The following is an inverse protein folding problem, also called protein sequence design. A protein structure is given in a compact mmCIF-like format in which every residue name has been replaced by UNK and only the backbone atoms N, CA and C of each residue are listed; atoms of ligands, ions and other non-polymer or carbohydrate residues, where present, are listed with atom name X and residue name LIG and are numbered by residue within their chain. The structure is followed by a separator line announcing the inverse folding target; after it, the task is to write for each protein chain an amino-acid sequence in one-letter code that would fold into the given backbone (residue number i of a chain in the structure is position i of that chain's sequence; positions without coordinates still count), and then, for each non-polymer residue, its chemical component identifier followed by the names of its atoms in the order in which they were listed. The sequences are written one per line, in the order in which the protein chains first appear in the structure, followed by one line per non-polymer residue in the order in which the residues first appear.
data_IF_705032998822
#
_entry.id   IF_705032998822
#
_cell.length_a   1.000
_cell.length_b   1.000
_cell.length_c   1.000
_cell.angle_alpha   90.00
_cell.angle_beta   90.00
_cell.angle_gamma   90.00
#
_symmetry.space_group_name_H-M   'P 1'
#
loop_
_entity.id
_entity.type
_entity.pdbx_description
1 polymer ?
#
# COMPACT_ATOMS: atom_id res chain seq x y z
N UNK A 1 13.91 18.65 10.94
CA UNK A 1 13.00 17.17 11.79
C UNK A 1 12.57 16.32 10.19
N UNK A 2 12.70 15.26 10.46
CA UNK A 2 12.14 14.46 9.09
C UNK A 2 10.17 14.76 8.87
N UNK A 3 9.74 15.08 8.13
CA UNK A 3 8.84 14.95 8.24
C UNK A 3 8.23 14.04 7.72
N UNK A 4 7.21 13.42 8.39
CA UNK A 4 6.37 11.41 8.26
C UNK A 4 5.43 11.92 7.90
N UNK A 5 5.18 11.89 6.29
CA UNK A 5 3.80 11.75 5.52
C UNK A 5 3.30 10.16 5.89
N UNK A 6 1.76 10.29 6.25
CA UNK A 6 0.98 9.03 5.99
C UNK A 6 0.21 9.21 4.93
N UNK A 7 -0.12 7.70 4.62
CA UNK A 7 -0.99 7.41 3.82
C UNK A 7 -1.93 6.04 4.50
N UNK A 8 -3.24 5.83 3.90
CA UNK A 8 -4.14 4.93 3.87
C UNK A 8 -4.90 4.33 2.30
N UNK A 9 -4.66 3.28 2.79
CA UNK A 9 -4.80 2.10 1.76
C UNK A 9 -5.99 1.50 1.83
N UNK A 10 -6.88 1.64 0.78
CA UNK A 10 -8.34 0.26 0.99
C UNK A 10 -7.87 -0.27 -0.48
N UNK A 11 -8.12 -1.38 -0.54
CA UNK A 11 -7.66 -2.78 -1.70
C UNK A 11 -9.67 -3.08 -1.61
N UNK A 12 -10.15 -3.26 -2.42
CA UNK A 12 -11.57 -3.63 -2.44
C UNK A 12 -11.56 -5.18 -3.43
N UNK A 13 -11.56 -6.06 -3.29
CA UNK A 13 -11.20 -7.45 -3.89
C UNK A 13 -13.40 -7.91 -3.74
N UNK A 14 -13.39 -9.24 -4.06
CA UNK A 14 -14.60 -9.83 -3.98
C UNK A 14 -14.52 -11.43 -3.08
N UNK A 15 -15.13 -10.76 -1.90
CA UNK A 15 -15.37 -12.00 -0.80
C UNK A 15 -15.82 -13.14 -1.23
N UNK A 16 -15.49 -14.52 -0.49
CA UNK A 16 -16.17 -15.59 -0.84
C UNK A 16 -15.61 -17.03 0.17
N UNK A 17 -16.83 -17.60 -0.23
CA UNK A 17 -16.04 -19.00 0.34
C UNK A 17 -14.61 -19.59 -0.23
N UNK A 18 -13.89 -20.12 0.80
CA UNK A 18 -12.36 -20.56 0.69
C UNK A 18 -12.44 -22.03 -0.20
N UNK A 19 -13.34 -22.25 -0.22
CA UNK A 19 -13.33 -23.64 -1.77
C UNK A 19 -13.72 -23.19 -3.07
N UNK A 20 -13.99 -22.21 -3.31
CA UNK A 20 -14.34 -21.43 -4.64
C UNK A 20 -13.71 -20.12 -4.84
N UNK A 21 -12.25 -20.23 -4.82
CA UNK A 21 -11.28 -19.20 -4.73
C UNK A 21 -11.31 -18.27 -6.44
N UNK A 22 -11.87 -19.15 -7.13
CA UNK A 22 -11.65 -18.49 -8.48
C UNK A 22 -13.26 -17.82 -9.33
N UNK A 23 -14.14 -17.76 -7.65
CA UNK A 23 -15.05 -16.99 -7.64
C UNK A 23 -14.95 -15.68 -7.08
N UNK A 24 -13.94 -15.46 -6.40
CA UNK A 24 -13.11 -14.09 -5.54
C UNK A 24 -12.00 -13.69 -6.45
N UNK A 25 -11.92 -12.60 -5.58
CA UNK A 25 -9.98 -10.91 -6.14
C UNK A 25 -9.86 -11.48 -4.52
N UNK A 26 -8.88 -11.69 -4.45
CA UNK A 26 -8.38 -12.10 -3.22
C UNK A 26 -7.74 -10.86 -2.66
N UNK A 27 -8.32 -9.63 -1.62
CA UNK A 27 -7.64 -8.86 -1.41
C UNK A 27 -6.14 -8.86 -0.49
N UNK A 28 -6.27 -10.16 0.17
CA UNK A 28 -5.37 -10.51 1.52
C UNK A 28 -4.17 -10.85 0.13
N UNK A 29 -3.99 -11.53 -0.48
CA UNK A 29 -2.88 -11.36 -1.67
C UNK A 29 -2.88 -10.41 -2.16
N UNK A 30 -3.81 -9.68 -3.22
CA UNK A 30 -3.11 -8.46 -3.54
C UNK A 30 -2.57 -7.22 -2.30
N UNK A 31 -2.65 -6.88 -1.30
CA UNK A 31 -2.40 -6.49 -0.24
C UNK A 31 -0.43 -6.87 0.05
N UNK A 32 -0.74 -8.10 0.12
CA UNK A 32 0.85 -8.78 0.38
C UNK A 32 2.03 -8.34 -0.72
N UNK A 33 1.37 -8.68 -2.06
CA UNK A 33 1.99 -8.41 -3.52
C UNK A 33 2.08 -6.98 -3.28
N UNK A 34 1.42 -6.05 -3.27
CA UNK A 34 1.59 -4.60 -2.74
C UNK A 34 2.87 -4.36 -1.55
N UNK A 35 2.79 -4.95 -0.53
CA UNK A 35 3.51 -4.57 0.77
C UNK A 35 5.03 -5.07 -0.17
N UNK A 36 5.34 -5.63 -0.71
CA UNK A 36 6.49 -6.24 -0.98
C UNK A 36 7.13 -5.81 -1.82
N UNK A 37 5.85 -5.25 -3.05
CA UNK A 37 6.37 -4.47 -4.19
C UNK A 37 6.94 -2.48 -3.81
N UNK A 38 6.05 -2.42 -2.99
CA UNK A 38 6.38 -1.31 -1.92
C UNK A 38 8.17 -0.64 -1.86
N UNK A 39 8.61 -1.90 -1.26
CA UNK A 39 9.98 -1.86 -1.23
C UNK A 39 11.13 -1.42 -1.93
N UNK A 40 10.20 -1.39 -3.54
CA UNK A 40 11.25 -1.39 -4.52
C UNK A 40 11.39 0.23 -4.35
N UNK A 41 10.46 0.90 -4.25
CA UNK A 41 10.82 2.46 -3.70
C UNK A 41 12.07 3.05 -2.92
N UNK A 42 12.11 2.26 -2.10
CA UNK A 42 13.18 2.84 -1.00
C UNK A 42 14.78 2.04 -1.74
N UNK A 43 14.16 0.72 -2.22
CA UNK A 43 15.31 0.12 -2.22
C UNK A 43 16.29 -0.05 -4.02
N UNK A 44 15.25 0.82 -5.23
CA UNK A 44 15.63 0.48 -6.01
C UNK A 44 15.26 1.80 -7.05
N UNK A 45 14.64 2.64 -6.49
CA UNK A 45 14.16 3.89 -7.41
C UNK A 45 14.57 5.04 -6.59
N UNK A 46 14.95 5.15 -5.34
CA UNK A 46 15.76 6.32 -4.76
C UNK A 46 17.41 6.49 -4.67
N UNK A 47 18.15 7.08 -4.84
CA UNK A 47 19.24 7.50 -4.52
C UNK A 47 19.61 6.86 -3.02
N UNK A 48 20.60 5.97 -3.07
CA UNK A 48 21.02 5.33 -1.34
C UNK A 48 22.09 6.90 -1.08
N UNK A 49 22.62 7.80 -1.61
CA UNK A 49 22.73 9.34 -0.51
C UNK A 49 21.34 9.83 -0.36
N UNK A 50 20.11 10.16 -0.78
CA UNK A 50 19.14 10.35 -0.29
C UNK A 50 18.30 8.90 0.69
N UNK A 51 18.07 10.03 2.21
CA UNK A 51 17.34 9.23 2.88
C UNK A 51 15.22 9.26 2.72
N UNK A 52 15.15 7.67 2.58
CA UNK A 52 13.70 7.27 2.34
C UNK A 52 13.44 6.14 3.02
N UNK A 53 12.33 6.67 4.24
CA UNK A 53 11.56 5.32 4.56
C UNK A 53 10.12 4.83 3.99
N UNK A 54 9.54 3.62 3.53
CA UNK A 54 8.42 3.57 3.49
C UNK A 54 7.89 2.38 4.24
N UNK A 55 7.04 2.60 5.27
CA UNK A 55 6.62 1.36 6.36
C UNK A 55 5.24 1.18 6.40
N UNK A 56 5.12 0.42 6.43
CA UNK A 56 3.72 -0.13 6.22
C UNK A 56 3.26 -0.68 8.17
N UNK A 57 2.89 0.07 9.03
CA UNK A 57 2.44 0.19 10.29
C UNK A 57 1.11 -0.38 10.87
N UNK A 58 0.08 -0.80 9.87
CA UNK A 58 -1.21 -1.65 10.41
C UNK A 58 -1.32 -2.20 9.02
N UNK A 59 -2.12 -3.46 9.05
CA UNK A 59 -2.76 -4.29 7.90
C UNK A 59 -3.82 -5.19 8.46
N UNK A 60 -5.09 -4.76 8.13
CA UNK A 60 -6.39 -4.89 8.71
C UNK A 60 -7.35 -5.96 7.53
N UNK A 61 -7.39 -6.76 7.82
CA UNK A 61 -8.17 -7.89 6.88
C UNK A 61 -9.44 -9.06 7.42
N UNK A 62 -10.32 -9.31 6.91
CA UNK A 62 -10.50 -10.97 7.63
C UNK A 62 -11.28 -10.86 8.67
N UNK A 63 -11.99 -11.40 9.33
CA UNK A 63 -12.67 -11.97 10.84
C UNK A 63 -12.48 -13.63 10.85
N UNK A 64 -12.29 -14.00 10.08
CA UNK A 64 -12.92 -15.76 9.99
C UNK A 64 -11.90 -16.97 9.12
N UNK A 65 -11.59 -17.81 9.73
CA UNK A 65 -10.17 -18.35 9.21
C UNK A 65 -10.94 -19.21 7.60
N UNK A 66 -12.48 -19.31 6.88
CA UNK A 66 -12.54 -20.26 5.99
C UNK A 66 -13.54 -19.13 5.40
N UNK A 67 -13.53 -17.70 5.32
CA UNK A 67 -14.04 -16.77 4.42
C UNK A 67 -12.93 -15.71 4.05
N UNK A 68 -12.72 -16.01 1.87
CA UNK A 68 -11.75 -14.79 1.48
C UNK A 68 -12.27 -13.22 2.03
N UNK A 69 -11.78 -12.12 2.52
CA UNK A 69 -12.41 -10.77 2.62
C UNK A 69 -12.76 -10.23 1.80
N UNK A 70 -13.55 -9.15 1.64
CA UNK A 70 -13.80 -8.25 0.39
C UNK A 70 -13.12 -7.41 0.40
N UNK A 71 -12.65 -7.15 1.31
CA UNK A 71 -11.66 -5.53 1.21
C UNK A 71 -10.38 -5.81 2.27
N UNK A 72 -9.36 -4.88 2.18
CA UNK A 72 -8.24 -4.70 3.29
C UNK A 72 -7.95 -3.57 3.50
N UNK A 73 -7.39 -3.11 4.65
CA UNK A 73 -7.02 -2.17 5.05
C UNK A 73 -5.56 -1.58 5.34
N UNK A 74 -4.39 -1.12 4.95
CA UNK A 74 -3.10 -0.35 5.47
C UNK A 74 -3.00 0.52 5.57
N UNK A 75 -1.97 0.91 6.88
CA UNK A 75 -1.74 2.45 6.79
C UNK A 75 -0.09 2.38 7.21
N UNK A 76 0.16 3.38 6.83
CA UNK A 76 1.60 3.20 6.65
C UNK A 76 2.19 4.90 6.75
N UNK A 77 3.31 5.27 7.18
CA UNK A 77 4.20 6.40 7.01
C UNK A 77 5.58 6.24 5.18
N UNK A 78 5.18 7.69 5.17
CA UNK A 78 6.53 7.98 4.21
C UNK A 78 7.18 8.74 4.75
N UNK A 79 8.62 8.83 5.07
CA UNK A 79 9.58 9.49 5.58
C UNK A 79 10.68 9.91 4.64
N UNK A 80 11.09 11.07 4.23
CA UNK A 80 12.56 11.66 3.91
C UNK A 80 12.96 13.04 4.10
N UNK A 81 14.41 13.72 4.48
CA UNK A 81 14.80 14.47 4.31
C UNK A 81 14.42 15.50 3.18
N UNK A 82 14.61 15.05 1.84
CA UNK A 82 14.09 15.67 0.74
C UNK A 82 12.81 16.30 0.20
N UNK A 83 12.87 17.43 0.66
CA UNK A 83 11.20 17.71 -0.01
C UNK A 83 10.83 17.40 -1.65
N UNK A 84 11.88 17.39 -2.22
CA UNK A 84 11.46 17.15 -3.68
C UNK A 84 11.07 15.67 -4.03
N UNK A 85 11.95 14.67 -2.77
CA UNK A 85 11.51 13.61 -2.84
C UNK A 85 10.28 13.26 -2.04
N UNK A 86 10.06 14.13 -1.27
CA UNK A 86 8.47 14.32 -0.37
C UNK A 86 7.64 14.12 -1.31
N UNK A 87 7.24 15.40 -2.38
CA UNK A 87 6.60 15.21 -3.19
C UNK A 87 5.93 14.60 -4.20
N UNK A 88 6.99 13.35 -4.56
CA UNK A 88 7.49 12.25 -5.25
C UNK A 88 6.60 10.89 -4.80
N UNK A 89 6.62 10.96 -3.76
CA UNK A 89 6.30 9.48 -2.94
C UNK A 89 4.81 9.31 -3.09
N UNK A 90 3.98 10.27 -3.37
CA UNK A 90 2.42 9.79 -3.26
C UNK A 90 1.87 8.99 -4.59
N UNK A 91 3.06 9.83 -5.72
CA UNK A 91 2.94 9.00 -7.14
C UNK A 91 3.70 7.99 -6.96
N UNK A 92 4.86 7.49 -6.70
CA UNK A 92 5.40 6.57 -6.48
C UNK A 92 4.80 4.89 -5.91
N UNK A 93 3.89 6.03 -4.71
CA UNK A 93 3.10 4.90 -3.95
C UNK A 93 1.51 3.90 -4.94
N UNK A 94 1.36 5.33 -5.31
CA UNK A 94 0.18 5.02 -6.51
C UNK A 94 0.47 4.37 -7.35
N UNK A 95 1.76 4.57 -8.29
CA UNK A 95 2.15 3.88 -9.65
C UNK A 95 1.94 1.96 -9.22
N UNK A 96 2.32 1.53 -7.90
CA UNK A 96 2.70 0.80 -7.48
C UNK A 96 1.55 -0.26 -7.01
N UNK A 97 0.90 0.47 -6.42
CA UNK A 97 -0.61 0.06 -6.01
C UNK A 97 -1.43 0.00 -6.99
N UNK A 98 -1.47 0.50 -7.85
CA UNK A 98 -2.32 0.34 -9.02
C UNK A 98 -2.00 -0.11 -9.58
N UNK A 99 -0.79 -0.86 -10.36
CA UNK A 99 0.04 -1.55 -11.18
C UNK A 99 -0.42 -3.10 -10.64
N UNK A 100 -0.76 -3.16 -9.04
CA UNK A 100 -0.60 -4.06 -8.52
C UNK A 100 -2.31 -4.27 -8.56
N UNK A 101 -2.87 -3.71 -8.39
CA UNK A 101 -3.91 -3.70 -7.85
C UNK A 101 -4.74 -4.45 -9.69
N UNK A 102 -4.33 -3.56 -10.61
CA UNK A 102 -4.79 -3.93 -12.01
C UNK A 102 -4.12 -5.53 -12.81
N UNK A 103 -2.73 -6.06 -12.03
CA UNK A 103 -2.66 -7.54 -12.11
C UNK A 103 -3.64 -8.72 -11.47
N UNK A 104 -3.74 -7.78 -10.42
CA UNK A 104 -4.89 -8.61 -9.48
C UNK A 104 -6.19 -8.69 -9.55
N UNK A 105 -6.99 -8.35 -10.93
CA UNK A 105 -7.95 -7.50 -10.62
C UNK A 105 -8.61 -7.00 -9.77
N UNK A 106 -8.39 -6.19 -9.03
CA UNK A 106 -8.85 -5.48 -7.71
C UNK A 106 -8.62 -3.76 -7.37
N UNK A 107 -9.50 -3.15 -7.09
CA UNK A 107 -9.69 -2.22 -7.33
C UNK A 107 -8.86 -1.54 -5.98
N UNK A 108 -9.24 -0.25 -5.64
CA UNK A 108 -8.37 0.42 -4.08
C UNK A 108 -8.74 2.22 -4.39
N UNK A 109 -8.62 2.68 -3.30
CA UNK A 109 -8.70 4.11 -2.69
C UNK A 109 -7.16 4.49 -2.06
N UNK A 110 -6.73 5.28 -2.29
CA UNK A 110 -5.84 5.84 -1.81
C UNK A 110 -5.90 7.27 -1.10
N UNK A 111 -5.77 7.69 0.09
CA UNK A 111 -5.48 8.80 1.22
C UNK A 111 -4.06 9.41 1.39
N UNK A 112 -3.33 10.24 1.03
CA UNK A 112 -2.26 10.69 1.26
C UNK A 112 -2.60 11.75 2.21
N UNK A 113 -1.50 12.01 3.35
CA UNK A 113 -1.84 12.98 3.95
C UNK A 113 -0.68 13.67 4.28
N UNK A 114 -0.31 14.88 3.51
CA UNK A 114 1.14 15.73 4.20
C UNK A 114 1.07 16.38 5.71
N UNK A 115 1.77 15.45 6.38
CA UNK A 115 1.95 16.36 7.90
C UNK A 115 2.92 17.54 8.03
N UNK A 116 2.04 18.59 8.02
CA UNK A 116 2.84 19.83 8.20
C UNK A 116 3.34 20.34 9.55
N UNK A 117 4.47 19.92 9.38
CA UNK A 117 5.42 20.74 10.32
C UNK A 117 5.55 22.51 10.47
N UNK A 118 4.75 22.52 11.56
CA UNK A 118 4.38 23.98 12.09
C UNK A 118 5.16 24.10 12.72
#
# INVERSE_FOLDING_TARGET
MASADTFNIFIYGKGGHVAMPNLTVDPIVTSSRFVNKSQIIASREINPSNTAVISICSFQLGNSANVIPSSAHLQGTAQTFNNKLREEFPGCIERILAGTCETMCSTYELHYGHTSNN
#
